data_IF_105587609389
#
_entry.id   IF_105587609389
#
_cell.length_a   1.000
_cell.length_b   1.000
_cell.length_c   1.000
_cell.angle_alpha   90.00
_cell.angle_beta   90.00
_cell.angle_gamma   90.00
#
_symmetry.space_group_name_H-M   'P 1'
#
loop_
_entity.id
_entity.type
_entity.pdbx_description
1 polymer ?
#
# COMPACT_ATOMS: atom_id res chain seq x y z
N UNK A 1 10.76 -11.62 -14.73
CA UNK A 1 10.25 -10.14 -15.72
C UNK A 1 11.06 -9.52 -15.82
N UNK A 2 11.34 -8.81 -16.89
CA UNK A 2 12.55 -7.99 -16.97
C UNK A 2 11.98 -6.78 -16.73
N UNK A 3 13.39 -5.78 -15.35
CA UNK A 3 12.92 -4.87 -14.82
C UNK A 3 13.58 -3.83 -15.82
N UNK A 4 13.13 -2.67 -16.17
CA UNK A 4 13.71 -1.99 -16.90
C UNK A 4 14.52 -0.72 -15.83
N UNK A 5 15.14 -0.11 -16.20
CA UNK A 5 16.12 1.40 -15.38
C UNK A 5 15.03 2.43 -14.94
N UNK A 6 15.24 2.37 -13.79
CA UNK A 6 14.54 3.46 -13.23
C UNK A 6 12.41 3.15 -12.66
N UNK A 7 12.36 1.61 -13.01
CA UNK A 7 11.56 1.15 -12.26
C UNK A 7 11.31 1.11 -10.71
N UNK A 8 9.84 0.95 -10.28
CA UNK A 8 9.56 0.94 -8.70
C UNK A 8 9.52 -0.69 -8.38
N UNK A 9 10.14 -1.56 -7.42
CA UNK A 9 10.31 -2.54 -7.75
C UNK A 9 10.03 -2.98 -5.70
N UNK A 10 9.34 -3.95 -5.92
CA UNK A 10 9.84 -4.77 -4.55
C UNK A 10 9.93 -5.89 -4.45
N UNK A 11 11.43 -6.17 -3.59
CA UNK A 11 11.72 -7.17 -3.91
C UNK A 11 12.26 -8.01 -2.61
N UNK A 12 12.74 -9.38 -2.23
CA UNK A 12 13.45 -9.79 -0.85
C UNK A 12 14.34 -10.45 -1.43
N UNK A 13 15.56 -10.44 -0.22
CA UNK A 13 16.50 -11.17 -0.58
C UNK A 13 17.45 -11.12 1.11
N UNK A 14 18.70 -12.51 0.65
CA UNK A 14 19.25 -12.14 1.99
C UNK A 14 20.72 -11.41 2.00
N UNK A 15 20.72 -10.48 3.17
CA UNK A 15 22.22 -9.74 3.14
C UNK A 15 23.20 -10.63 3.19
N UNK A 16 24.09 -10.89 2.44
CA UNK A 16 25.44 -11.47 2.11
C UNK A 16 26.65 -11.34 2.88
N UNK A 17 26.67 -9.67 3.29
CA UNK A 17 27.57 -9.10 3.82
C UNK A 17 27.23 -7.79 4.80
N UNK A 18 28.03 -8.05 5.98
CA UNK A 18 27.41 -6.48 6.75
C UNK A 18 27.51 -5.22 5.76
N UNK A 19 26.83 -4.38 6.65
CA UNK A 19 26.57 -2.84 5.97
C UNK A 19 28.20 -2.72 5.62
N UNK A 20 28.58 -1.78 4.78
CA UNK A 20 29.74 -0.87 4.67
C UNK A 20 29.29 0.45 3.87
N UNK A 21 30.06 1.61 4.98
CA UNK A 21 30.15 2.57 4.57
C UNK A 21 31.51 3.08 3.67
N UNK A 22 30.90 3.55 2.89
CA UNK A 22 32.03 4.06 2.15
C UNK A 22 31.50 6.27 1.64
N UNK A 23 32.40 6.56 0.99
CA UNK A 23 32.36 7.85 0.84
C UNK A 23 32.78 8.33 -0.80
N UNK A 24 31.56 8.91 -1.39
CA UNK A 24 31.34 9.04 -2.62
C UNK A 24 32.37 10.54 -3.43
N UNK A 25 32.67 10.02 -4.47
CA UNK A 25 33.50 11.11 -5.18
C UNK A 25 32.87 12.72 -4.96
N UNK A 26 31.84 12.71 -4.09
CA UNK A 26 31.07 13.86 -4.15
C UNK A 26 30.78 14.20 -3.19
N UNK A 27 31.77 13.67 -2.05
CA UNK A 27 31.66 13.40 -1.02
C UNK A 27 30.44 12.95 0.18
N UNK A 28 29.25 12.37 -0.21
CA UNK A 28 28.08 11.73 -0.24
C UNK A 28 28.77 10.76 0.64
N UNK A 29 27.72 10.28 2.45
CA UNK A 29 28.27 9.59 2.63
C UNK A 29 27.05 8.57 2.12
N UNK A 30 27.73 7.11 1.76
CA UNK A 30 26.96 6.14 1.31
C UNK A 30 27.00 4.81 2.04
N UNK A 31 25.87 3.93 1.84
CA UNK A 31 25.91 2.79 2.63
C UNK A 31 25.73 1.88 1.57
N UNK A 32 26.15 0.69 1.25
CA UNK A 32 25.64 -0.57 0.21
C UNK A 32 26.39 -1.70 1.15
N UNK A 33 25.21 -2.94 0.07
CA UNK A 33 24.97 -3.78 0.71
C UNK A 33 25.14 -4.67 -0.04
N UNK A 34 25.47 -6.06 -0.85
CA UNK A 34 25.20 -7.54 -1.64
C UNK A 34 24.04 -7.61 -0.29
N UNK A 35 23.11 -8.12 -1.64
CA UNK A 35 21.45 -8.42 -1.32
C UNK A 35 21.47 -9.95 -2.35
N UNK A 36 21.41 -11.02 -1.92
CA UNK A 36 21.20 -12.51 -2.78
C UNK A 36 19.97 -12.59 -3.21
N UNK A 37 19.55 -12.56 -4.46
CA UNK A 37 17.93 -13.52 -4.54
C UNK A 37 18.27 -14.86 -5.43
N UNK A 38 17.87 -15.79 -4.76
CA UNK A 38 18.05 -17.28 -5.92
C UNK A 38 19.37 -17.40 -6.20
N UNK A 39 19.16 -16.99 -7.51
CA UNK A 39 20.45 -17.26 -8.46
C UNK A 39 20.79 -15.98 -8.79
N UNK A 40 20.53 -14.75 -8.63
CA UNK A 40 21.04 -13.42 -8.68
C UNK A 40 21.33 -12.56 -7.46
N UNK A 41 21.72 -11.91 -7.66
CA UNK A 41 22.11 -10.31 -6.90
C UNK A 41 21.67 -9.10 -7.39
N UNK A 42 21.73 -8.34 -6.26
CA UNK A 42 21.67 -6.89 -6.52
C UNK A 42 22.26 -6.23 -5.31
N UNK A 43 22.49 -4.72 -5.73
CA UNK A 43 23.04 -3.96 -4.19
C UNK A 43 22.14 -3.11 -4.17
N UNK A 44 21.72 -2.48 -2.66
CA UNK A 44 21.22 -1.93 -1.88
C UNK A 44 21.77 -0.61 -1.49
N UNK A 45 21.20 0.34 -2.22
CA UNK A 45 22.54 1.78 -1.62
C UNK A 45 21.95 3.02 -1.22
N UNK A 46 22.29 3.35 -0.40
CA UNK A 46 21.13 4.35 0.62
C UNK A 46 22.50 5.55 0.23
N UNK A 47 22.13 6.93 0.14
CA UNK A 47 22.69 7.77 0.18
C UNK A 47 22.24 8.85 1.09
N UNK A 48 23.14 9.53 2.22
CA UNK A 48 23.30 10.30 3.67
C UNK A 48 22.14 9.70 4.43
N UNK A 49 22.29 8.38 4.69
CA UNK A 49 21.22 7.47 5.24
C UNK A 49 22.45 6.39 6.27
N UNK A 50 23.19 7.30 7.25
CA UNK A 50 24.23 5.67 7.91
C UNK A 50 23.48 5.55 9.07
N UNK A 51 22.25 5.71 9.60
CA UNK A 51 21.77 5.26 10.27
C UNK A 51 20.90 3.73 9.94
N UNK A 52 21.26 3.32 8.72
CA UNK A 52 20.41 2.29 7.66
C UNK A 52 21.81 1.27 8.60
N UNK A 53 23.26 1.15 8.61
CA UNK A 53 23.95 0.22 9.36
C UNK A 53 23.48 -0.48 9.86
N UNK A 54 22.82 0.43 11.23
CA UNK A 54 22.47 -0.12 12.64
C UNK A 54 21.66 -1.54 12.90
N UNK A 55 20.28 -0.90 11.84
CA UNK A 55 18.94 -1.48 11.38
C UNK A 55 19.54 -2.64 10.29
N UNK A 56 20.40 -3.31 9.49
CA UNK A 56 20.63 -4.23 8.61
C UNK A 56 21.77 -5.41 9.45
N UNK A 57 21.75 -6.19 9.06
CA UNK A 57 22.20 -7.63 9.65
C UNK A 57 22.54 -8.95 8.59
N UNK A 58 24.12 -9.21 8.67
CA UNK A 58 24.43 -9.88 7.46
C UNK A 58 23.47 -11.28 7.92
N UNK A 59 23.42 -12.21 6.88
CA UNK A 59 22.60 -13.55 7.22
C UNK A 59 21.28 -13.49 7.14
N UNK A 60 20.49 -12.50 7.22
CA UNK A 60 18.92 -11.94 7.50
C UNK A 60 18.50 -11.71 5.76
N UNK A 61 17.15 -12.13 6.39
CA UNK A 61 16.49 -11.93 4.75
C UNK A 61 15.36 -10.07 5.09
N UNK A 62 15.48 -9.20 4.16
CA UNK A 62 14.73 -8.42 3.69
C UNK A 62 14.11 -8.23 2.60
N UNK A 63 12.65 -7.13 3.24
CA UNK A 63 12.13 -6.78 1.73
C UNK A 63 12.42 -5.42 1.43
N UNK A 64 13.16 -5.00 0.26
CA UNK A 64 12.88 -4.11 -0.37
C UNK A 64 12.16 -3.16 -1.22
N UNK A 65 11.81 -2.26 -0.99
CA UNK A 65 11.39 -1.53 -1.63
C UNK A 65 11.79 -0.33 -2.68
N UNK A 66 12.16 0.04 -3.56
CA UNK A 66 12.71 1.20 -4.16
C UNK A 66 13.26 0.86 -5.42
N UNK A 67 13.38 2.24 -6.10
CA UNK A 67 13.92 2.38 -7.89
C UNK A 67 14.86 1.61 -7.97
N UNK A 68 15.34 0.61 -9.10
CA UNK A 68 15.91 0.15 -9.78
C UNK A 68 17.17 0.72 -10.50
N UNK A 69 18.15 1.03 -10.82
CA UNK A 69 18.69 1.54 -11.14
C UNK A 69 19.90 0.29 -11.92
N UNK A 70 19.82 0.15 -13.22
CA UNK A 70 20.90 -0.83 -13.98
C UNK A 70 22.41 -0.10 -14.44
N UNK A 71 23.43 -0.33 -14.46
CA UNK A 71 24.58 -0.05 -15.01
C UNK A 71 25.67 -0.76 -15.33
N UNK A 72 26.54 -0.86 -15.47
CA UNK A 72 27.64 -1.52 -15.97
C UNK A 72 28.10 -2.47 -14.57
N UNK A 73 28.17 -2.06 -13.50
CA UNK A 73 28.48 -2.63 -12.17
C UNK A 73 27.26 -3.75 -12.15
N UNK A 74 26.21 -3.55 -12.83
CA UNK A 74 25.08 -4.60 -12.26
C UNK A 74 23.56 -3.70 -11.44
N UNK A 75 23.01 -4.55 -11.09
CA UNK A 75 21.54 -4.24 -10.77
C UNK A 75 21.68 -3.59 -9.28
N UNK A 76 21.41 -2.29 -9.01
CA UNK A 76 21.45 -1.83 -7.91
C UNK A 76 20.08 -1.11 -7.63
N UNK A 77 19.70 -1.07 -6.05
CA UNK A 77 18.23 -0.22 -5.72
C UNK A 77 18.89 0.90 -4.92
N UNK A 78 18.02 1.92 -5.35
CA UNK A 78 18.62 3.02 -4.83
C UNK A 78 17.68 3.53 -3.58
N UNK A 79 17.86 4.05 -2.38
CA UNK A 79 17.35 4.32 -0.90
C UNK A 79 16.50 3.71 -1.24
N UNK A 80 16.63 2.29 -0.77
CA UNK A 80 15.55 1.66 -0.45
C UNK A 80 14.83 1.50 0.83
N UNK A 81 13.69 1.73 0.59
CA UNK A 81 12.95 1.34 2.17
C UNK A 81 13.06 0.03 2.29
N UNK A 82 13.20 -0.69 3.91
CA UNK A 82 13.30 -2.41 3.82
C UNK A 82 12.98 -2.60 5.46
N UNK A 83 12.40 -3.39 5.29
CA UNK A 83 12.15 -4.15 6.52
C UNK A 83 12.64 -5.81 6.47
N UNK A 84 12.92 -6.46 7.61
CA UNK A 84 13.04 -7.63 7.80
C UNK A 84 11.74 -8.76 7.33
N UNK A 85 11.94 -9.40 7.14
CA UNK A 85 11.09 -10.62 6.38
C UNK A 85 10.80 -11.38 7.79
N UNK A 86 9.66 -11.04 8.14
CA UNK A 86 8.88 -12.07 9.63
C UNK A 86 8.61 -13.99 8.68
N UNK A 87 9.11 -13.85 9.38
CA UNK A 87 8.60 -15.80 8.93
C UNK A 87 7.18 -16.39 8.76
N UNK A 88 6.16 -15.64 9.69
CA UNK A 88 4.97 -15.06 9.14
C UNK A 88 4.72 -14.87 8.06
N UNK A 89 5.08 -14.05 7.56
CA UNK A 89 4.83 -13.43 6.38
C UNK A 89 5.17 -14.13 5.24
N UNK A 90 3.84 -15.28 4.95
CA UNK A 90 4.56 -15.92 3.71
C UNK A 90 4.20 -14.81 2.09
N UNK A 91 5.52 -15.14 1.79
CA UNK A 91 6.28 -14.05 0.47
C UNK A 91 5.39 -14.54 -0.80
N UNK A 92 4.21 -14.65 -0.94
CA UNK A 92 3.23 -15.06 -1.77
C UNK A 92 2.26 -14.15 -2.47
N UNK A 93 2.10 -12.99 -1.93
CA UNK A 93 0.73 -11.80 -1.66
C UNK A 93 1.59 -10.32 -2.46
N UNK A 94 0.18 -10.02 -2.34
CA UNK A 94 0.71 -8.50 -2.61
C UNK A 94 0.88 -7.79 -1.39
N UNK A 95 1.41 -7.35 -1.12
CA UNK A 95 1.85 -6.20 0.31
C UNK A 95 1.83 -5.14 0.45
N UNK A 96 0.58 -4.72 1.06
CA UNK A 96 0.57 -2.74 0.76
C UNK A 96 1.25 -2.37 1.28
N UNK A 97 1.77 -0.81 0.92
CA UNK A 97 2.59 0.06 1.39
C UNK A 97 2.48 1.30 1.30
N UNK A 98 2.91 1.24 2.65
CA UNK A 98 2.17 3.08 3.30
C UNK A 98 3.37 3.96 2.78
N UNK A 99 2.75 5.09 3.09
CA UNK A 99 3.39 6.34 3.34
C UNK A 99 3.86 6.64 4.27
N UNK A 100 4.90 6.61 5.07
CA UNK A 100 5.44 6.93 6.40
C UNK A 100 6.45 8.06 6.19
N UNK A 101 6.51 8.84 7.98
CA UNK A 101 7.56 9.41 7.98
C UNK A 101 8.01 9.37 9.33
N UNK A 102 9.31 10.01 9.25
CA UNK A 102 10.06 9.69 10.86
C UNK A 102 10.40 8.41 11.01
N UNK A 103 10.29 7.98 11.89
CA UNK A 103 10.96 6.87 12.75
C UNK A 103 9.56 5.50 12.80
N UNK A 104 8.55 5.94 11.80
CA UNK A 104 7.60 5.37 12.16
C UNK A 104 8.16 3.87 10.49
N UNK A 105 7.76 2.54 11.20
CA UNK A 105 8.00 1.89 10.31
C UNK A 105 7.04 0.90 9.06
N UNK A 106 6.90 0.67 8.35
CA UNK A 106 5.86 -0.26 7.71
C UNK A 106 5.22 -1.06 8.37
N UNK A 107 6.25 -2.16 9.17
CA UNK A 107 5.34 -3.27 10.00
C UNK A 107 4.47 -2.63 10.84
N UNK A 108 4.77 -1.33 11.79
CA UNK A 108 4.02 -1.02 12.88
C UNK A 108 2.49 -0.27 11.77
N UNK A 109 2.40 0.58 11.19
CA UNK A 109 1.71 0.65 10.30
C UNK A 109 0.50 -0.16 10.00
N UNK A 110 1.29 -1.07 9.28
CA UNK A 110 0.43 -2.61 8.77
C UNK A 110 -0.33 -3.09 10.17
N UNK A 111 0.53 -3.57 11.58
CA UNK A 111 -0.48 -4.05 12.32
C UNK A 111 -1.38 -3.12 12.84
N UNK A 112 -0.98 -2.08 12.58
CA UNK A 112 -2.07 -0.54 13.61
C UNK A 112 -3.01 -1.09 12.36
N UNK A 113 -2.95 -0.79 11.23
CA UNK A 113 -4.29 -0.91 10.17
C UNK A 113 -4.85 -1.98 10.55
N UNK A 114 -4.46 -3.33 10.26
CA UNK A 114 -4.58 -4.94 10.73
C UNK A 114 -5.73 -4.92 12.06
N UNK A 115 -4.83 -4.41 13.20
CA UNK A 115 -5.61 -4.13 14.56
C UNK A 115 -6.90 -3.14 14.23
N UNK A 116 -6.77 -2.13 13.67
CA UNK A 116 -8.21 -1.23 13.59
C UNK A 116 -8.92 -2.27 12.56
N UNK A 117 -8.90 -2.51 11.49
CA UNK A 117 -9.85 -3.67 10.79
C UNK A 117 -10.54 -4.30 11.44
N UNK A 118 -9.75 -5.49 11.95
CA UNK A 118 -10.01 -6.22 12.81
C UNK A 118 -11.44 -6.23 14.37
N UNK A 119 -10.62 -4.67 14.87
CA UNK A 119 -11.61 -4.14 16.18
C UNK A 119 -12.53 -3.62 15.67
N UNK A 120 -12.91 -3.00 14.47
CA UNK A 120 -13.87 -2.26 13.96
C UNK A 120 -15.22 -3.04 13.52
N UNK A 121 -16.54 -2.52 13.95
CA UNK A 121 -18.15 -3.07 13.58
C UNK A 121 -18.21 -2.39 11.93
N UNK A 122 -17.94 -2.78 10.86
CA UNK A 122 -17.87 -2.07 10.00
C UNK A 122 -19.09 -2.62 9.04
N UNK A 123 -20.14 -1.80 8.97
CA UNK A 123 -21.51 -2.05 8.27
C UNK A 123 -21.63 -1.40 6.68
N UNK A 124 -22.32 -1.74 6.00
CA UNK A 124 -22.68 -1.03 4.86
C UNK A 124 -23.72 -0.43 4.89
N UNK A 125 -23.62 0.82 4.15
CA UNK A 125 -24.98 1.80 3.74
C UNK A 125 -25.68 1.21 2.98
N UNK A 126 -25.21 0.00 2.00
CA UNK A 126 -25.98 -0.33 1.07
C UNK A 126 -27.49 -1.08 1.60
N UNK A 127 -28.57 -1.45 1.52
CA UNK A 127 -29.50 -2.21 1.83
C UNK A 127 -29.56 -3.52 1.82
N UNK A 128 -29.88 -4.59 2.59
CA UNK A 128 -29.04 -5.61 2.25
C UNK A 128 -29.75 -6.49 1.51
N UNK A 129 -31.32 -5.87 0.89
CA UNK A 129 -32.15 -6.52 -0.09
C UNK A 129 -30.96 -6.23 -1.22
N UNK A 130 -30.05 -4.83 -1.29
CA UNK A 130 -29.30 -4.54 -2.39
C UNK A 130 -28.42 -5.36 -2.79
N UNK A 131 -27.36 -5.80 -1.78
CA UNK A 131 -26.40 -6.36 -1.35
C UNK A 131 -26.40 -7.62 -1.98
N UNK A 132 -27.77 -8.62 -1.15
CA UNK A 132 -28.12 -9.87 -1.69
C UNK A 132 -28.36 -10.37 -3.41
N UNK A 133 -29.04 -8.99 -3.63
CA UNK A 133 -29.62 -8.74 -5.11
C UNK A 133 -28.54 -9.16 -6.38
N UNK A 134 -27.15 -8.10 -5.86
CA UNK A 134 -26.09 -7.69 -6.41
C UNK A 134 -25.05 -8.76 -6.25
N UNK A 135 -25.30 -9.87 -5.60
CA UNK A 135 -24.02 -10.98 -4.42
C UNK A 135 -22.51 -10.34 -4.18
N UNK A 136 -23.11 -8.66 -3.68
CA UNK A 136 -22.12 -7.88 -3.04
C UNK A 136 -21.41 -8.55 -2.19
N UNK A 137 -20.33 -8.49 -1.88
CA UNK A 137 -19.16 -9.00 -0.78
C UNK A 137 -19.42 -8.12 0.47
N UNK A 138 -18.81 -8.85 1.47
CA UNK A 138 -19.12 -8.09 2.96
C UNK A 138 -17.97 -6.73 2.87
N UNK A 139 -18.36 -5.81 3.68
CA UNK A 139 -17.53 -4.61 3.59
C UNK A 139 -16.43 -4.48 4.14
N UNK A 140 -16.53 -5.32 5.01
CA UNK A 140 -15.39 -5.26 6.23
C UNK A 140 -14.41 -6.58 5.55
N UNK A 141 -14.78 -7.45 4.70
CA UNK A 141 -14.20 -8.55 3.77
C UNK A 141 -13.84 -7.31 2.99
N UNK A 142 -13.78 -7.00 2.08
CA UNK A 142 -13.22 -5.71 1.01
C UNK A 142 -11.97 -4.73 2.10
N UNK A 143 -12.62 -4.31 2.91
CA UNK A 143 -11.52 -3.70 3.38
C UNK A 143 -10.10 -4.10 4.03
N UNK A 144 -10.81 -5.69 4.23
CA UNK A 144 -9.30 -6.80 4.89
C UNK A 144 -8.50 -7.04 3.23
N UNK A 145 -9.33 -7.29 2.76
CA UNK A 145 -8.91 -7.63 1.31
C UNK A 145 -8.19 -6.55 0.39
N UNK A 146 -8.23 -5.03 0.57
CA UNK A 146 -7.36 -4.34 0.11
C UNK A 146 -6.27 -3.72 0.52
N UNK A 147 -6.40 -4.45 1.80
CA UNK A 147 -5.19 -4.21 2.70
C UNK A 147 -3.91 -4.91 2.88
N UNK A 148 -4.75 -6.60 2.67
CA UNK A 148 -4.33 -8.31 3.00
C UNK A 148 -4.51 -8.63 1.50
N UNK A 149 -4.69 -8.93 0.16
CA UNK A 149 -5.08 -9.68 -1.11
C UNK A 149 -4.40 -11.17 -0.50
N UNK A 150 -5.17 -11.73 -1.09
CA UNK A 150 -4.37 -13.45 -1.51
C UNK A 150 -3.98 -13.15 -3.02
N UNK A 151 -4.58 -12.23 -3.85
CA UNK A 151 -4.04 -12.12 -4.93
C UNK A 151 -4.47 -10.80 -5.92
N UNK A 152 -4.19 -10.55 -7.27
CA UNK A 152 -4.59 -9.43 -7.52
C UNK A 152 -5.95 -9.06 -8.08
N UNK A 153 -6.35 -10.15 -8.47
CA UNK A 153 -8.12 -10.12 -8.85
C UNK A 153 -8.51 -9.72 -7.51
N UNK A 154 -8.69 -10.23 -6.54
CA UNK A 154 -9.14 -10.03 -4.72
C UNK A 154 -9.30 -8.87 -4.19
N UNK A 155 -7.67 -8.21 -4.71
CA UNK A 155 -7.42 -6.89 -4.61
C UNK A 155 -8.37 -5.72 -5.22
N UNK A 156 -8.43 -6.10 -6.81
CA UNK A 156 -9.32 -5.81 -7.33
C UNK A 156 -10.79 -5.28 -6.94
N UNK A 157 -11.36 -6.53 -6.33
CA UNK A 157 -12.55 -6.69 -6.21
C UNK A 157 -13.12 -6.21 -4.87
N UNK A 158 -12.10 -5.99 -4.10
CA UNK A 158 -12.10 -5.31 -2.65
C UNK A 158 -12.33 -3.85 -2.79
N UNK A 159 -11.27 -3.27 -4.20
CA UNK A 159 -11.20 -1.78 -4.18
C UNK A 159 -12.29 -1.54 -5.03
N UNK A 160 -13.24 -2.27 -5.64
CA UNK A 160 -14.45 -2.22 -6.60
C UNK A 160 -15.81 -2.10 -5.88
N UNK A 161 -15.74 -2.86 -4.67
CA UNK A 161 -16.68 -3.29 -3.37
C UNK A 161 -17.10 -1.60 -2.79
N UNK A 162 -15.66 -1.64 -2.35
CA UNK A 162 -15.40 0.09 -1.12
C UNK A 162 -15.97 0.79 -2.32
N UNK A 163 -15.56 1.41 -3.84
CA UNK A 163 -15.95 2.57 -4.60
C UNK A 163 -17.50 2.60 -4.60
N UNK A 164 -17.79 1.22 -4.84
CA UNK A 164 -19.47 1.02 -5.17
C UNK A 164 -20.02 1.85 -3.69
N UNK A 165 -19.65 1.19 -2.63
CA UNK A 165 -20.14 2.35 -1.45
C UNK A 165 -20.22 3.12 -0.76
N UNK A 166 -18.81 4.09 -1.53
CA UNK A 166 -18.98 5.34 -1.50
C UNK A 166 -19.51 6.35 -2.56
N UNK A 167 -19.88 5.61 -3.83
CA UNK A 167 -20.57 6.22 -4.72
C UNK A 167 -21.95 6.25 -4.43
N UNK A 168 -22.52 4.75 -3.95
CA UNK A 168 -24.09 4.49 -3.50
C UNK A 168 -24.19 5.96 -2.63
N UNK A 169 -23.18 6.42 -1.48
CA UNK A 169 -23.18 7.21 -0.45
C UNK A 169 -23.21 8.94 -1.12
N UNK A 170 -22.22 9.26 -2.16
CA UNK A 170 -22.39 9.77 -2.84
C UNK A 170 -24.30 10.81 -3.52
N UNK A 171 -24.27 9.44 -4.60
CA UNK A 171 -25.38 9.55 -5.36
C UNK A 171 -26.81 9.80 -4.36
N UNK A 172 -26.73 8.99 -3.19
CA UNK A 172 -28.20 9.14 -2.21
C UNK A 172 -28.01 10.28 -1.94
N UNK A 173 -26.81 11.13 -1.21
CA UNK A 173 -26.75 12.22 -1.05
C UNK A 173 -27.20 13.52 -1.93
N UNK A 174 -26.84 13.45 -3.21
CA UNK A 174 -27.40 14.14 -4.19
C UNK A 174 -28.72 13.69 -4.33
N UNK A 175 -29.17 12.77 -4.72
CA UNK A 175 -30.44 12.97 -4.43
C UNK A 175 -31.91 13.08 -3.58
N UNK A 176 -30.73 13.19 -1.78
CA UNK A 176 -31.94 13.39 -1.42
C UNK A 176 -32.17 15.42 -1.39
N UNK A 177 -30.36 15.59 -1.67
CA UNK A 177 -30.82 17.44 -1.90
C UNK A 177 -31.50 17.91 -3.16
N UNK A 178 -31.56 16.98 -4.02
CA UNK A 178 -32.12 17.55 -5.05
C UNK A 178 -33.57 17.09 -4.59
N UNK A 179 -34.11 16.14 -4.35
CA UNK A 179 -35.62 15.71 -3.57
C UNK A 179 -36.25 17.58 -2.92
N UNK A 180 -35.30 17.15 -1.68
CA UNK A 180 -35.61 18.98 -1.12
C UNK A 180 -35.42 20.03 -1.67
N UNK A 181 -34.84 20.10 -2.75
CA UNK A 181 -35.20 21.49 -3.60
C UNK A 181 -36.26 21.60 -4.16
N UNK A 182 -36.46 20.53 -4.73
CA UNK A 182 -38.09 20.25 -5.46
C UNK A 182 -39.41 20.84 -4.99
N UNK A 183 -38.96 19.61 -3.27
CA UNK A 183 -40.45 20.44 -2.51
C UNK A 183 -40.53 21.93 -2.52
N UNK A 184 -39.30 22.71 -1.56
CA UNK A 184 -39.09 23.41 -1.63
C UNK A 184 -39.41 25.09 -3.18
N UNK A 185 -39.23 24.63 -3.99
CA UNK A 185 -39.93 24.85 -5.57
C UNK A 185 -41.59 24.81 -5.48
N UNK A 186 -42.06 24.00 -5.17
CA UNK A 186 -43.69 23.28 -5.49
C UNK A 186 -44.29 24.34 -4.46
N UNK A 187 -43.97 24.77 -2.85
CA UNK A 187 -44.67 25.24 -1.91
C UNK A 187 -44.49 27.13 -2.28
N UNK A 188 -43.32 27.29 -3.62
CA UNK A 188 -43.28 28.76 -4.04
C UNK A 188 -44.30 29.17 -4.71
N UNK A 189 -45.12 28.27 -5.40
CA UNK A 189 -45.79 28.46 -6.75
C UNK A 189 -47.43 28.45 -6.21
N UNK A 190 -47.71 28.18 -4.86
CA UNK A 190 -48.66 28.57 -4.44
C UNK A 190 -49.36 29.76 -4.60
N UNK A 191 -49.69 30.43 -5.81
CA UNK A 191 -49.81 31.46 -6.25
C UNK A 191 -51.45 31.45 -5.99
N UNK A 192 -52.00 32.47 -5.16
CA UNK A 192 -53.04 33.01 -4.62
C UNK A 192 -53.96 33.15 -5.65
N UNK A 193 -54.66 32.79 -6.61
CA UNK A 193 -55.62 33.36 -7.19
C UNK A 193 -56.70 34.45 -7.21
N UNK A 194 -56.33 35.30 -7.11
CA UNK A 194 -57.56 36.97 -6.91
C UNK A 194 -58.94 36.50 -7.05
#
# INVERSE_FOLDING_TARGET
>A
EKCYNNDIVLTCGKLMTAPKMFTSARKLKCVRVAVEQGLRGFTAVWFNQPYVMSHLRAGEEYLFYGRIKSDFGGVSIINPTFEPVDNNVKLKGIVPVYTVKGNITQKVVRDAVKSAIFGLDIKSVIPARLSKKYDLENLKTAYIDVHAPSDAETQKNAAERIALEEYFILVSAFRFIKGDRQQIRINQYSCTAA
#
